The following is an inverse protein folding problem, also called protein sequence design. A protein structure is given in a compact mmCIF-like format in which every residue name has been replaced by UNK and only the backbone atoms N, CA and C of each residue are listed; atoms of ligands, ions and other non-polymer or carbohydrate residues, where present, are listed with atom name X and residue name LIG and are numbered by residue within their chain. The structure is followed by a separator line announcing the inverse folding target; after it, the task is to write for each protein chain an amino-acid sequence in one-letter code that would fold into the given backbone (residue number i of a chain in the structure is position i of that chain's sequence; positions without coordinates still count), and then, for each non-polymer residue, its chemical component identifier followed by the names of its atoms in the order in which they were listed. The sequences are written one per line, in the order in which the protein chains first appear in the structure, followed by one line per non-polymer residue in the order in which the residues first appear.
data_IF_697081028760
#
_entry.id   IF_697081028760
#
_cell.length_a   1.000
_cell.length_b   1.000
_cell.length_c   1.000
_cell.angle_alpha   90.00
_cell.angle_beta   90.00
_cell.angle_gamma   90.00
#
_symmetry.space_group_name_H-M   'P 1'
#
loop_
_entity.id
_entity.type
_entity.pdbx_description
1 polymer ?
#
# COMPACT_ATOMS: atom_id res chain seq x y z
N UNK A 1 5.11 6.20 13.18
CA UNK A 1 6.21 5.90 12.04
C UNK A 1 5.15 6.79 11.11
N UNK A 2 5.01 8.19 10.73
CA UNK A 2 4.93 9.64 9.87
C UNK A 2 5.76 9.07 8.70
N UNK A 3 5.55 8.36 8.06
CA UNK A 3 5.71 8.21 6.44
C UNK A 3 5.11 9.79 5.50
N UNK A 4 6.24 9.96 4.63
CA UNK A 4 5.95 11.45 4.05
C UNK A 4 4.49 11.42 3.29
N UNK A 5 3.64 11.30 3.47
CA UNK A 5 2.75 11.64 3.07
C UNK A 5 2.49 12.97 1.31
N UNK A 6 2.59 12.68 0.41
CA UNK A 6 2.06 13.49 -1.13
C UNK A 6 0.97 13.76 -1.32
N UNK A 7 0.42 14.70 -1.04
CA UNK A 7 -1.06 15.11 -1.52
C UNK A 7 -1.10 14.93 -3.37
N UNK A 8 -1.75 14.06 -3.50
CA UNK A 8 -1.99 14.18 -5.30
C UNK A 8 -3.16 14.63 -5.49
N UNK A 9 -4.41 15.15 -4.63
CA UNK A 9 -5.41 16.04 -5.14
C UNK A 9 -6.54 15.41 -4.11
N UNK A 10 -7.73 15.79 -4.41
CA UNK A 10 -8.98 15.50 -3.58
C UNK A 10 -10.39 15.01 -4.75
N UNK A 11 -10.64 13.76 -4.29
CA UNK A 11 -11.95 13.33 -4.59
C UNK A 11 -13.25 13.21 -3.90
N UNK A 12 -14.22 13.38 -4.16
CA UNK A 12 -15.33 13.34 -4.11
C UNK A 12 -16.27 11.62 -4.19
N UNK A 13 -16.58 11.64 -2.73
CA UNK A 13 -17.93 9.84 -3.07
C UNK A 13 -18.50 9.90 -4.48
N UNK A 14 -19.06 9.36 -5.14
CA UNK A 14 -19.83 8.96 -6.22
C UNK A 14 -21.27 8.51 -5.46
N UNK A 15 -22.33 8.36 -6.49
CA UNK A 15 -23.14 7.90 -5.83
C UNK A 15 -23.16 6.36 -5.71
N UNK A 16 -22.89 5.27 -6.11
CA UNK A 16 -22.29 3.96 -5.35
C UNK A 16 -21.00 3.97 -4.49
N UNK A 17 -20.42 5.23 -3.67
CA UNK A 17 -19.90 4.93 -2.85
C UNK A 17 -18.01 4.80 -3.67
N UNK A 18 -18.27 5.00 -4.68
CA UNK A 18 -17.00 4.86 -5.34
C UNK A 18 -16.27 6.41 -5.04
N UNK A 19 -14.81 6.39 -5.30
CA UNK A 19 -14.02 7.69 -5.54
C UNK A 19 -12.86 7.04 -6.95
N UNK A 20 -12.92 8.02 -7.19
CA UNK A 20 -12.11 8.34 -8.45
C UNK A 20 -10.25 8.63 -8.23
N UNK A 21 -9.77 7.60 -8.47
CA UNK A 21 -8.10 8.15 -8.54
C UNK A 21 -7.89 9.17 -9.16
N UNK A 22 -7.15 9.96 -8.59
CA UNK A 22 -6.69 11.14 -9.28
C UNK A 22 -5.59 10.64 -10.60
N UNK A 23 -5.37 11.44 -11.37
CA UNK A 23 -4.64 10.76 -12.38
C UNK A 23 -3.28 11.14 -12.47
N UNK A 24 -2.64 12.01 -11.41
CA UNK A 24 -1.53 12.41 -11.13
C UNK A 24 -0.75 11.15 -10.61
N UNK A 25 -1.80 10.36 -9.48
CA UNK A 25 -1.74 9.37 -8.68
C UNK A 25 -1.38 8.17 -9.58
N UNK A 26 -2.31 7.73 -10.13
CA UNK A 26 -2.43 6.88 -11.20
C UNK A 26 -0.96 6.76 -12.17
N UNK A 27 -0.34 7.90 -12.78
CA UNK A 27 0.45 8.00 -13.34
C UNK A 27 1.75 7.55 -12.56
N UNK A 28 1.99 8.38 -11.61
CA UNK A 28 3.44 8.24 -9.98
C UNK A 28 3.47 6.80 -10.15
N UNK A 29 2.51 5.91 -9.45
CA UNK A 29 2.22 4.52 -8.90
C UNK A 29 1.97 3.88 -9.61
N UNK A 30 2.02 3.48 -11.34
CA UNK A 30 1.68 2.85 -12.52
C UNK A 30 0.49 2.16 -12.10
N UNK A 31 -0.73 2.99 -11.70
CA UNK A 31 -2.01 2.05 -11.91
C UNK A 31 -2.84 2.10 -13.14
N UNK A 32 -2.73 0.74 -13.86
CA UNK A 32 -3.75 0.45 -14.82
C UNK A 32 -5.18 -0.34 -14.56
N UNK A 33 -5.42 0.22 -15.85
CA UNK A 33 -7.38 -0.62 -15.72
C UNK A 33 -6.72 -1.76 -15.42
N UNK A 34 -7.59 -2.56 -14.26
CA UNK A 34 -7.94 -4.13 -14.13
C UNK A 34 -6.84 -4.51 -13.16
N UNK A 35 -5.90 -3.38 -12.50
CA UNK A 35 -5.38 -3.46 -11.54
C UNK A 35 -5.56 -3.82 -10.19
N UNK A 36 -5.54 -4.66 -9.31
CA UNK A 36 -5.86 -5.20 -8.20
C UNK A 36 -5.72 -4.52 -7.57
N UNK A 37 -6.54 -3.90 -6.25
CA UNK A 37 -5.61 -3.24 -4.59
C UNK A 37 -6.08 -3.74 -3.80
N UNK A 38 -5.68 -3.27 -3.01
CA UNK A 38 -6.11 -3.76 -1.39
C UNK A 38 -6.68 -2.33 -0.86
N UNK A 39 -7.84 -2.44 0.01
CA UNK A 39 -8.25 -1.50 1.13
C UNK A 39 -8.08 -1.95 2.46
N UNK A 40 -7.26 -1.06 3.31
CA UNK A 40 -7.18 -1.38 4.36
C UNK A 40 -7.39 -0.49 5.20
N UNK A 41 -7.92 -0.60 6.14
CA UNK A 41 -7.61 0.36 7.42
C UNK A 41 -7.88 -0.09 8.92
N UNK A 42 -7.40 0.49 10.09
CA UNK A 42 -6.78 0.00 11.17
C UNK A 42 -8.25 0.29 12.11
N UNK A 43 -8.87 -0.42 12.69
CA UNK A 43 -10.13 -0.60 13.58
C UNK A 43 -10.19 0.89 14.73
N UNK A 44 -9.27 1.73 14.51
CA UNK A 44 -9.61 2.97 15.12
C UNK A 44 -9.21 4.39 14.30
N UNK A 45 -8.52 4.05 12.87
CA UNK A 45 -8.55 4.91 11.91
C UNK A 45 -9.57 5.46 11.06
N UNK A 46 -9.81 6.85 11.07
CA UNK A 46 -10.63 7.06 9.41
C UNK A 46 -9.74 7.52 8.72
N UNK A 47 -8.96 6.72 8.50
CA UNK A 47 -8.08 6.66 6.93
C UNK A 47 -7.80 5.12 6.56
N UNK A 48 -8.46 5.41 5.58
CA UNK A 48 -8.32 4.07 3.97
C UNK A 48 -6.92 4.58 3.88
N UNK A 49 -6.26 3.09 3.40
CA UNK A 49 -5.26 3.07 3.02
C UNK A 49 -5.39 2.02 1.68
N UNK A 50 -4.48 2.42 0.70
CA UNK A 50 -4.66 1.64 -0.67
C UNK A 50 -3.00 1.08 -1.05
N UNK A 51 -3.21 0.11 -1.31
CA UNK A 51 -1.92 -0.75 -1.55
C UNK A 51 -2.17 -1.67 -2.67
N UNK A 52 -0.86 -1.54 -3.49
CA UNK A 52 -0.99 -2.87 -4.52
C UNK A 52 -0.08 -3.90 -3.74
N UNK A 53 -0.90 -5.43 -3.82
CA UNK A 53 -0.69 -6.34 -3.60
C UNK A 53 0.58 -6.98 -3.69
N UNK A 54 1.15 -6.46 -4.99
CA UNK A 54 2.76 -7.13 -5.06
C UNK A 54 3.57 -6.51 -4.07
N UNK A 55 3.24 -4.91 -3.81
CA UNK A 55 4.12 -4.41 -2.86
C UNK A 55 4.48 -4.87 -1.83
N UNK A 56 2.86 -5.47 -1.08
CA UNK A 56 3.09 -6.05 -0.22
C UNK A 56 3.72 -7.34 -0.08
N UNK A 57 3.34 -8.19 -0.88
CA UNK A 57 4.41 -9.45 -1.08
C UNK A 57 5.57 -9.18 -0.73
N UNK A 58 6.10 -8.26 -1.48
CA UNK A 58 7.46 -8.18 -1.26
C UNK A 58 8.01 -7.42 -0.12
N UNK A 59 7.14 -6.51 0.55
CA UNK A 59 7.57 -5.82 1.81
C UNK A 59 7.63 -7.42 2.77
N UNK A 60 6.87 -8.44 2.51
CA UNK A 60 6.93 -9.96 3.85
C UNK A 60 8.31 -10.89 3.26
N UNK A 61 8.47 -10.81 1.86
CA UNK A 61 9.58 -11.56 1.70
C UNK A 61 10.71 -10.92 2.01
N UNK A 62 11.03 -9.44 2.36
CA UNK A 62 12.38 -8.68 2.99
C UNK A 62 12.11 -9.11 4.09
N UNK A 63 11.16 -8.82 5.24
CA UNK A 63 11.10 -9.26 6.38
C UNK A 63 11.26 -10.63 6.79
N UNK A 64 10.67 -11.80 5.67
CA UNK A 64 11.73 -13.07 5.56
C UNK A 64 12.74 -13.30 5.71
N UNK A 65 13.76 -12.85 4.66
CA UNK A 65 14.91 -12.50 4.46
C UNK A 65 15.63 -12.44 6.00
N UNK A 66 15.60 -11.04 6.25
CA UNK A 66 15.81 -10.13 7.31
C UNK A 66 15.39 -11.36 8.31
N UNK A 67 14.86 -12.11 8.95
CA UNK A 67 14.56 -12.63 9.81
C UNK A 67 15.11 -13.97 10.14
N UNK A 68 15.53 -14.85 8.87
CA UNK A 68 16.51 -15.94 8.80
C UNK A 68 17.77 -15.32 8.34
N UNK A 69 18.62 -14.17 8.05
CA UNK A 69 19.57 -14.26 8.61
C UNK A 69 20.06 -13.97 10.08
N UNK A 70 19.01 -13.61 10.77
CA UNK A 70 19.39 -13.44 12.36
C UNK A 70 19.15 -14.60 13.12
N UNK A 71 18.56 -15.74 12.52
CA UNK A 71 17.84 -17.22 13.23
C UNK A 71 19.44 -18.14 12.41
N UNK A 72 20.40 -17.68 11.49
CA UNK A 72 21.50 -18.71 10.95
C UNK A 72 22.72 -18.06 11.49
N UNK A 73 22.95 -16.67 12.24
CA UNK A 73 24.16 -16.33 12.76
C UNK A 73 24.30 -16.97 14.03
N UNK A 74 23.31 -17.77 14.77
CA UNK A 74 23.45 -18.23 16.09
C UNK A 74 24.17 -19.82 15.96
N UNK A 75 24.06 -20.22 14.79
CA UNK A 75 24.56 -21.66 14.33
C UNK A 75 26.07 -21.65 13.99
N UNK A 76 26.90 -20.92 14.51
CA UNK A 76 28.70 -20.33 14.16
C UNK A 76 29.56 -20.33 15.00
#
# INVERSE_FOLDING_TARGET
MVGKFKFWGSATVGTKGQIVIPSEARQALDMKEGDKLLIVSSAHSETLVVVKPDVLEQHMQRVQTNIKDLLDEDIK
#
